data_IF_695482724696
#
_entry.id   IF_695482724696
#
_cell.length_a   1.000
_cell.length_b   1.000
_cell.length_c   1.000
_cell.angle_alpha   90.00
_cell.angle_beta   90.00
_cell.angle_gamma   90.00
#
_symmetry.space_group_name_H-M   'P 1'
#
loop_
_entity.id
_entity.type
_entity.pdbx_description
1 polymer ?
#
# COMPACT_ATOMS: atom_id res chain seq x y z
N UNK A 1 -28.96 28.10 13.43
CA UNK A 1 -27.60 26.83 13.59
C UNK A 1 -27.62 26.38 11.63
N UNK A 2 -27.02 26.59 11.02
CA UNK A 2 -26.50 25.82 9.64
C UNK A 2 -25.11 25.94 9.20
N UNK A 3 -24.70 24.38 9.37
CA UNK A 3 -23.31 24.03 8.93
C UNK A 3 -23.41 23.89 7.53
N UNK A 4 -21.99 24.60 7.06
CA UNK A 4 -22.03 24.75 5.56
C UNK A 4 -20.30 24.53 5.39
N UNK A 5 -20.04 23.12 4.55
CA UNK A 5 -18.67 22.86 4.47
C UNK A 5 -18.34 23.78 3.66
N UNK A 6 -17.26 24.28 3.13
CA UNK A 6 -16.73 25.22 2.28
C UNK A 6 -15.15 24.66 2.37
N UNK A 7 -14.72 24.46 0.65
CA UNK A 7 -13.57 23.95 0.61
C UNK A 7 -12.99 25.79 -0.48
N UNK A 8 -12.17 26.47 -0.01
CA UNK A 8 -11.48 27.45 -0.81
C UNK A 8 -10.94 26.44 -2.10
N UNK A 9 -11.20 26.88 -3.24
CA UNK A 9 -9.94 26.25 -4.41
C UNK A 9 -9.71 28.08 -4.73
N UNK A 10 -8.49 28.81 -4.05
CA UNK A 10 -7.83 29.77 -4.51
C UNK A 10 -7.80 29.63 -6.10
N UNK A 11 -8.52 30.28 -6.97
CA UNK A 11 -8.48 30.50 -8.40
C UNK A 11 -7.00 31.22 -9.08
N UNK A 12 -6.14 31.24 -9.41
CA UNK A 12 -5.09 31.31 -10.20
C UNK A 12 -3.96 31.58 -10.41
N UNK A 13 -3.21 31.05 -11.28
CA UNK A 13 -2.22 29.98 -11.00
C UNK A 13 -0.94 29.54 -10.25
N UNK A 14 -1.51 28.16 -10.06
CA UNK A 14 0.22 27.55 -9.56
C UNK A 14 1.56 28.21 -9.37
N UNK A 15 1.29 28.83 -8.19
CA UNK A 15 2.63 28.79 -7.15
C UNK A 15 2.91 27.93 -6.66
N UNK A 16 4.01 26.94 -6.68
CA UNK A 16 4.58 25.94 -6.19
C UNK A 16 4.22 25.80 -4.49
N UNK A 17 3.57 24.97 -3.88
CA UNK A 17 3.67 25.15 -2.48
C UNK A 17 1.96 25.73 -2.22
N UNK A 18 1.00 25.88 -2.14
CA UNK A 18 -0.47 26.07 -1.79
C UNK A 18 -1.20 24.69 -1.64
N UNK A 19 -1.54 23.65 -0.75
CA UNK A 19 -2.75 23.39 -0.45
C UNK A 19 -3.88 23.47 -0.30
N UNK A 20 -4.61 23.05 -1.10
CA UNK A 20 -5.66 23.06 -0.90
C UNK A 20 -6.69 23.26 0.72
N UNK A 21 -7.20 23.76 1.61
CA UNK A 21 -7.74 23.95 2.43
C UNK A 21 -8.89 23.61 2.68
N UNK A 22 -9.64 22.97 3.83
CA UNK A 22 -11.07 22.86 4.05
C UNK A 22 -11.35 23.27 5.41
N UNK A 23 -12.38 24.19 5.27
CA UNK A 23 -13.10 24.58 6.35
C UNK A 23 -14.73 24.31 6.94
N UNK A 24 -14.81 23.92 7.66
CA UNK A 24 -15.82 23.57 8.28
C UNK A 24 -16.50 24.99 9.17
N UNK A 25 -17.72 25.65 8.17
CA UNK A 25 -18.27 26.82 8.56
C UNK A 25 -19.79 26.91 9.15
N UNK A 26 -19.53 27.13 10.79
CA UNK A 26 -20.96 27.43 11.78
C UNK A 26 -21.23 29.10 11.63
N UNK A 27 -23.05 29.10 11.25
CA UNK A 27 -22.62 30.45 10.80
C UNK A 27 -23.96 30.30 12.31
N UNK A 28 -24.44 31.05 13.38
CA UNK A 28 -24.90 31.32 13.99
C UNK A 28 -25.55 32.76 14.28
N UNK A 29 -26.76 33.17 14.27
CA UNK A 29 -27.79 34.33 14.33
C UNK A 29 -27.14 34.91 15.90
N UNK A 30 -26.49 36.68 16.05
CA UNK A 30 -27.03 37.27 17.41
C UNK A 30 -28.32 37.81 17.52
N UNK A 31 -29.23 37.51 18.75
CA UNK A 31 -30.23 38.08 18.36
C UNK A 31 -30.25 38.80 19.79
N UNK A 32 -30.85 40.04 19.82
CA UNK A 32 -30.31 41.29 20.93
C UNK A 32 -31.49 40.99 21.98
N UNK A 33 -32.49 40.55 21.78
CA UNK A 33 -33.64 40.33 22.63
C UNK A 33 -33.57 38.91 22.63
N UNK A 34 -34.57 38.60 24.04
CA UNK A 34 -35.47 36.77 24.29
C UNK A 34 -36.21 36.57 23.49
N UNK A 35 -37.22 37.75 22.78
CA UNK A 35 -37.93 37.65 21.66
C UNK A 35 -37.91 37.04 20.19
N UNK A 36 -36.50 37.19 19.63
CA UNK A 36 -36.42 36.69 18.41
C UNK A 36 -36.63 37.74 17.34
N UNK A 37 -36.97 38.43 17.61
CA UNK A 37 -37.83 39.46 16.42
C UNK A 37 -36.30 40.69 15.77
N UNK A 38 -35.35 40.88 16.25
CA UNK A 38 -33.88 41.62 15.79
C UNK A 38 -32.98 40.40 15.50
N UNK A 39 -32.32 40.35 14.69
CA UNK A 39 -31.03 39.88 14.26
C UNK A 39 -30.03 40.81 14.52
N UNK A 40 -29.17 40.60 15.54
CA UNK A 40 -28.30 42.24 15.00
C UNK A 40 -26.85 41.60 15.04
N UNK A 41 -26.40 40.47 14.21
CA UNK A 41 -25.36 40.28 13.52
C UNK A 41 -24.91 38.45 13.09
N UNK A 42 -23.98 38.26 12.77
CA UNK A 42 -23.79 36.96 12.54
C UNK A 42 -22.78 36.56 12.69
N UNK A 43 -22.25 35.00 13.84
CA UNK A 43 -20.94 35.14 13.91
C UNK A 43 -20.68 33.52 13.51
N UNK A 44 -19.70 33.76 13.04
CA UNK A 44 -19.00 32.90 11.77
C UNK A 44 -17.81 32.23 12.31
N UNK A 45 -18.07 30.57 12.74
CA UNK A 45 -16.83 29.61 13.23
C UNK A 45 -16.25 28.78 12.08
N UNK A 46 -14.97 29.47 11.93
CA UNK A 46 -14.15 28.55 11.14
C UNK A 46 -13.50 27.75 11.45
N UNK A 47 -13.66 26.46 10.77
CA UNK A 47 -12.55 25.62 11.54
C UNK A 47 -11.87 25.04 10.35
N UNK A 48 -10.64 24.83 10.55
CA UNK A 48 -9.37 24.15 9.58
C UNK A 48 -9.94 22.91 9.82
N UNK A 49 -10.61 21.82 8.73
CA UNK A 49 -11.11 20.21 8.88
C UNK A 49 -10.03 19.09 7.82
N UNK A 50 -8.67 20.30 6.94
CA UNK A 50 -8.06 20.15 6.12
C UNK A 50 -7.28 18.20 6.33
N UNK A 51 -7.05 18.30 7.39
CA UNK A 51 -5.91 16.77 7.99
C UNK A 51 -6.88 15.49 8.22
N UNK A 52 -8.55 16.07 8.76
CA UNK A 52 -9.21 15.29 9.13
C UNK A 52 -10.23 15.11 8.00
N UNK A 53 -10.23 15.23 6.81
CA UNK A 53 -10.95 15.31 5.64
C UNK A 53 -9.72 14.76 4.25
N UNK A 54 -8.74 15.06 4.39
CA UNK A 54 -7.38 14.40 4.07
C UNK A 54 -7.73 12.77 4.14
N UNK A 55 -7.57 12.49 5.45
CA UNK A 55 -7.85 11.42 6.40
C UNK A 55 -9.11 10.33 5.92
N UNK A 56 -10.08 11.66 5.80
CA UNK A 56 -11.39 10.64 5.36
C UNK A 56 -11.23 10.12 4.16
N UNK A 57 -10.97 11.09 3.37
CA UNK A 57 -10.58 11.13 1.93
C UNK A 57 -9.56 9.43 1.37
N UNK A 58 -8.86 9.36 1.81
CA UNK A 58 -7.76 8.26 2.03
C UNK A 58 -8.56 6.96 2.84
N UNK A 59 -9.63 7.12 3.50
CA UNK A 59 -9.85 5.50 4.44
C UNK A 59 -10.88 5.79 3.15
N UNK A 60 -11.75 6.68 2.67
CA UNK A 60 -12.45 6.30 1.56
C UNK A 60 -12.25 5.76 0.15
N UNK A 61 -11.22 6.28 -0.24
CA UNK A 61 -10.39 5.31 -1.41
C UNK A 61 -10.01 4.09 -0.96
N UNK A 62 -9.06 3.52 0.15
CA UNK A 62 -8.93 2.73 0.54
C UNK A 62 -9.61 1.67 0.71
N UNK A 63 -11.16 1.74 0.83
CA UNK A 63 -12.35 1.14 1.21
C UNK A 63 -13.06 0.48 -0.74
N UNK A 64 -12.82 1.95 -1.05
CA UNK A 64 -12.96 1.49 -2.36
C UNK A 64 -11.97 0.63 -3.53
N UNK A 65 -10.63 1.02 -3.26
CA UNK A 65 -9.76 0.35 -3.50
C UNK A 65 -9.74 -0.97 -3.60
N UNK A 66 -9.67 -1.28 -2.43
CA UNK A 66 -10.12 -2.74 -2.15
C UNK A 66 -11.07 -3.38 -1.86
N UNK A 67 -12.08 -3.35 -2.11
CA UNK A 67 -13.46 -3.64 -3.13
C UNK A 67 -13.06 -3.87 -4.46
N UNK A 68 -12.65 -2.98 -5.53
CA UNK A 68 -12.17 -3.13 -6.71
C UNK A 68 -11.09 -4.46 -7.25
N UNK A 69 -9.95 -4.49 -5.77
CA UNK A 69 -8.79 -5.59 -6.06
C UNK A 69 -9.72 -7.26 -5.33
N UNK A 70 -10.85 -6.97 -4.36
CA UNK A 70 -11.08 -8.10 -4.43
C UNK A 70 -12.38 -8.89 -5.44
N UNK A 71 -13.05 -7.87 -6.15
CA UNK A 71 -14.05 -8.15 -7.17
C UNK A 71 -13.11 -8.63 -8.40
N UNK A 72 -12.28 -8.12 -8.94
CA UNK A 72 -11.60 -9.10 -9.87
C UNK A 72 -11.02 -10.29 -9.86
N UNK A 73 -10.59 -10.96 -8.64
CA UNK A 73 -10.12 -11.75 -8.29
C UNK A 73 -11.50 -12.73 -7.97
N UNK A 74 -12.14 -12.58 -7.66
CA UNK A 74 -13.59 -13.13 -7.50
C UNK A 74 -14.15 -13.29 -8.67
N UNK A 75 -14.20 -12.11 -9.45
CA UNK A 75 -14.94 -12.43 -10.73
C UNK A 75 -14.55 -13.54 -11.78
N UNK A 76 -13.37 -13.41 -11.91
CA UNK A 76 -12.54 -14.47 -12.54
C UNK A 76 -12.91 -15.89 -11.90
N UNK A 77 -12.85 -16.20 -10.47
CA UNK A 77 -13.06 -17.72 -9.90
C UNK A 77 -14.18 -17.60 -10.49
N UNK A 78 -15.35 -17.13 -10.71
CA UNK A 78 -16.50 -17.67 -10.88
C UNK A 78 -16.84 -17.50 -12.54
N UNK A 79 -16.12 -17.05 -12.80
CA UNK A 79 -15.81 -17.40 -14.46
C UNK A 79 -15.43 -18.84 -14.94
N UNK A 80 -14.83 -18.72 -14.44
CA UNK A 80 -13.73 -20.28 -14.63
C UNK A 80 -14.60 -21.36 -14.15
N UNK A 81 -14.97 -20.83 -12.46
CA UNK A 81 -16.14 -22.56 -11.99
C UNK A 81 -17.65 -22.78 -13.11
N UNK A 82 -17.86 -21.52 -13.81
CA UNK A 82 -19.19 -21.53 -14.81
C UNK A 82 -18.88 -21.83 -16.25
N UNK A 83 -17.59 -21.81 -16.66
CA UNK A 83 -17.11 -22.44 -18.20
C UNK A 83 -17.09 -24.05 -17.32
N UNK A 84 -16.13 -24.46 -16.03
CA UNK A 84 -16.40 -26.23 -16.21
C UNK A 84 -17.32 -26.74 -15.96
N UNK A 85 -18.78 -26.11 -15.34
CA UNK A 85 -20.02 -26.49 -14.86
C UNK A 85 -20.89 -26.48 -16.11
N UNK A 86 -20.70 -25.61 -17.27
CA UNK A 86 -21.37 -26.01 -18.35
C UNK A 86 -20.95 -26.47 -19.19
N UNK A 87 -19.52 -27.43 -19.02
CA UNK A 87 -18.90 -28.39 -19.68
C UNK A 87 -17.65 -27.96 -20.93
N UNK A 88 -17.23 -26.59 -20.96
CA UNK A 88 -17.32 -25.88 -21.91
C UNK A 88 -15.77 -26.53 -22.05
N UNK A 89 -15.07 -27.42 -21.18
CA UNK A 89 -14.06 -28.09 -20.92
C UNK A 89 -13.72 -29.55 -21.53
N UNK A 90 -13.38 -30.04 -22.30
CA UNK A 90 -13.57 -30.82 -23.05
C UNK A 90 -12.42 -32.07 -22.23
N UNK A 91 -11.07 -31.67 -22.04
CA UNK A 91 -10.07 -32.72 -21.82
C UNK A 91 -9.85 -32.10 -20.50
N UNK A 92 -8.69 -32.80 -20.01
CA UNK A 92 -8.27 -33.25 -18.67
C UNK A 92 -7.32 -31.78 -18.19
N UNK A 93 -6.27 -31.51 -19.44
CA UNK A 93 -4.99 -30.44 -19.18
C UNK A 93 -5.74 -29.40 -18.73
N UNK A 94 -6.61 -28.95 -20.04
CA UNK A 94 -7.54 -27.43 -19.79
C UNK A 94 -8.17 -27.62 -18.47
N UNK A 95 -8.69 -28.59 -18.05
CA UNK A 95 -9.59 -29.06 -16.72
C UNK A 95 -8.77 -28.84 -15.62
N UNK A 96 -7.47 -29.06 -15.71
CA UNK A 96 -6.48 -28.72 -14.28
C UNK A 96 -5.74 -27.24 -14.62
N UNK A 97 -5.28 -26.42 -16.10
CA UNK A 97 -5.54 -25.26 -16.12
C UNK A 97 -6.52 -24.38 -15.24
N UNK A 98 -7.31 -24.57 -15.86
CA UNK A 98 -8.63 -23.59 -15.34
C UNK A 98 -8.83 -23.97 -13.54
N UNK A 99 -8.64 -25.03 -13.12
CA UNK A 99 -8.54 -25.32 -11.80
C UNK A 99 -7.17 -24.36 -10.88
N UNK A 100 -6.01 -24.33 -11.88
CA UNK A 100 -4.84 -23.87 -11.58
C UNK A 100 -5.10 -22.16 -11.18
N UNK A 101 -5.56 -21.92 -12.43
CA UNK A 101 -6.21 -20.00 -12.22
C UNK A 101 -7.04 -20.16 -10.72
N UNK A 102 -8.40 -21.08 -10.69
CA UNK A 102 -8.84 -21.02 -9.56
C UNK A 102 -8.41 -20.70 -7.96
N UNK A 103 -7.19 -21.41 -8.17
CA UNK A 103 -6.20 -21.64 -6.83
C UNK A 103 -5.43 -20.48 -7.09
N UNK A 104 -4.81 -19.85 -7.80
CA UNK A 104 -3.94 -18.85 -7.66
C UNK A 104 -5.10 -17.70 -7.49
N UNK A 105 -5.99 -17.43 -7.90
CA UNK A 105 -6.63 -16.34 -7.85
C UNK A 105 -6.79 -16.38 -6.22
N UNK A 106 -7.69 -17.91 -5.49
CA UNK A 106 -7.94 -18.20 -4.23
C UNK A 106 -6.91 -17.39 -3.12
N UNK A 107 -5.65 -17.85 -3.61
CA UNK A 107 -4.23 -17.64 -3.03
C UNK A 107 -3.95 -15.90 -3.14
N UNK A 108 -4.31 -15.49 -3.95
CA UNK A 108 -4.40 -13.61 -4.27
C UNK A 108 -5.31 -13.10 -3.47
N UNK A 109 -6.58 -13.52 -3.24
CA UNK A 109 -7.68 -12.62 -2.39
C UNK A 109 -7.40 -13.00 -0.96
N UNK A 110 -6.78 -14.28 -0.32
CA UNK A 110 -6.19 -14.77 0.77
C UNK A 110 -4.94 -13.40 1.50
N UNK A 111 -4.14 -13.04 0.49
CA UNK A 111 -3.04 -12.38 1.15
C UNK A 111 -3.58 -11.24 0.66
N UNK A 112 -4.90 -10.82 -0.24
CA UNK A 112 -5.11 -9.39 0.09
C UNK A 112 -5.85 -8.89 1.49
N UNK A 113 -6.09 -9.97 1.90
CA UNK A 113 -7.27 -10.08 3.24
C UNK A 113 -6.26 -10.15 4.01
N UNK A 114 -5.45 -10.89 4.09
CA UNK A 114 -4.13 -10.90 5.53
C UNK A 114 -3.74 -9.35 5.54
N UNK A 115 -3.24 -8.83 4.32
CA UNK A 115 -2.54 -7.30 3.68
C UNK A 115 -3.61 -6.32 4.69
N UNK A 116 -4.91 -6.30 4.66
CA UNK A 116 -6.08 -5.77 5.04
C UNK A 116 -5.87 -5.57 6.85
N UNK A 117 -6.10 -6.91 7.16
CA UNK A 117 -5.92 -7.33 8.66
C UNK A 117 -5.02 -6.78 9.38
N UNK A 118 -3.71 -7.25 8.53
CA UNK A 118 -2.37 -6.49 9.45
C UNK A 118 -2.23 -5.12 9.45
N UNK A 119 -3.06 -4.37 8.16
CA UNK A 119 -3.00 -3.02 8.20
C UNK A 119 -3.55 -2.40 9.42
N UNK A 120 -5.03 -3.13 9.79
CA UNK A 120 -6.30 -2.71 10.60
C UNK A 120 -5.65 -2.75 12.01
N UNK A 121 -4.55 -3.65 12.23
CA UNK A 121 -4.13 -4.20 13.45
C UNK A 121 -2.97 -3.17 13.80
N UNK A 122 -1.97 -2.54 12.73
CA UNK A 122 -1.07 -1.75 12.89
C UNK A 122 -1.85 -0.19 12.97
N UNK A 123 -2.71 0.30 12.28
CA UNK A 123 -3.62 1.21 12.82
C UNK A 123 -4.15 1.26 14.42
N UNK A 124 -4.63 0.28 14.78
CA UNK A 124 -5.16 -0.05 16.14
C UNK A 124 -4.02 0.23 17.20
N UNK A 125 -2.54 0.13 16.95
CA UNK A 125 -1.57 0.13 17.97
C UNK A 125 -1.51 -1.23 18.34
N UNK A 126 -2.53 -2.38 17.99
CA UNK A 126 -2.42 -3.47 18.77
C UNK A 126 -1.70 -5.02 18.55
N UNK A 127 -0.56 -4.46 17.54
CA UNK A 127 0.41 -5.11 17.55
C UNK A 127 1.25 -5.34 18.06
N UNK A 128 1.25 -6.26 18.61
CA UNK A 128 2.41 -6.82 19.60
C UNK A 128 3.89 -7.24 19.12
N UNK A 129 4.56 -6.11 19.14
CA UNK A 129 5.52 -6.15 18.17
C UNK A 129 7.06 -7.24 19.34
N UNK A 130 7.08 -8.27 18.81
CA UNK A 130 8.06 -9.84 19.60
C UNK A 130 9.56 -9.40 19.14
N UNK A 131 9.96 -8.33 19.91
CA UNK A 131 11.76 -8.25 19.45
C UNK A 131 12.46 -9.06 20.18
N UNK A 132 13.33 -9.28 19.34
CA UNK A 132 14.51 -10.70 20.04
C UNK A 132 15.87 -10.33 19.32
N UNK A 133 16.48 -10.51 19.57
CA UNK A 133 18.12 -10.45 19.39
C UNK A 133 18.01 -11.60 18.12
N UNK A 134 18.41 -11.05 16.30
CA UNK A 134 18.44 -11.98 15.31
C UNK A 134 19.42 -11.41 14.28
N UNK A 135 20.29 -12.51 13.70
CA UNK A 135 20.92 -12.48 12.28
C UNK A 135 20.46 -11.59 11.18
N UNK A 136 20.44 -10.19 10.72
CA UNK A 136 19.72 -9.93 9.91
C UNK A 136 19.80 -10.92 8.43
N UNK A 137 20.86 -11.21 7.89
CA UNK A 137 21.51 -12.20 7.64
C UNK A 137 20.39 -13.41 7.69
N UNK A 138 20.10 -14.04 8.48
CA UNK A 138 19.09 -15.42 8.10
C UNK A 138 17.91 -14.83 7.26
N UNK A 139 17.29 -13.36 8.34
CA UNK A 139 16.17 -13.07 7.69
C UNK A 139 16.30 -12.96 6.24
N UNK A 140 17.30 -12.31 5.70
CA UNK A 140 17.59 -11.99 4.16
C UNK A 140 17.80 -13.36 3.23
N UNK A 141 18.58 -14.11 3.79
CA UNK A 141 18.04 -15.40 3.01
C UNK A 141 17.24 -16.15 2.78
N UNK A 142 15.90 -16.38 4.17
CA UNK A 142 14.99 -16.81 3.90
C UNK A 142 14.14 -16.58 2.76
N UNK A 143 14.25 -14.91 2.51
CA UNK A 143 13.84 -14.10 1.68
C UNK A 143 13.95 -14.20 0.36
N UNK A 144 15.45 -14.26 0.38
CA UNK A 144 16.15 -15.15 -1.17
C UNK A 144 15.53 -16.56 -1.91
N UNK A 145 15.60 -17.25 -0.52
CA UNK A 145 15.07 -18.51 -0.90
C UNK A 145 13.70 -18.34 -1.22
N UNK A 146 12.43 -18.27 -0.79
CA UNK A 146 11.21 -17.65 -1.24
C UNK A 146 11.23 -16.95 -2.64
N UNK A 147 12.09 -15.57 -2.83
CA UNK A 147 12.21 -15.11 -4.16
C UNK A 147 12.86 -15.69 -5.28
N UNK A 148 13.92 -16.33 -4.83
CA UNK A 148 14.64 -16.87 -5.75
C UNK A 148 13.86 -18.07 -7.53
N UNK A 149 12.80 -18.64 -6.66
CA UNK A 149 12.05 -19.31 -7.87
C UNK A 149 11.22 -18.07 -8.58
N UNK A 150 10.97 -17.63 -7.99
CA UNK A 150 9.83 -16.21 -8.99
C UNK A 150 10.63 -15.62 -9.79
N UNK A 151 11.69 -14.85 -9.06
CA UNK A 151 12.80 -14.17 -10.47
C UNK A 151 13.35 -15.37 -11.32
N UNK A 152 13.49 -16.45 -10.72
CA UNK A 152 13.66 -17.45 -11.97
C UNK A 152 12.95 -17.73 -13.10
N UNK A 153 11.66 -17.62 -12.25
CA UNK A 153 10.57 -18.18 -13.67
C UNK A 153 10.20 -16.72 -14.91
N UNK A 154 10.44 -15.57 -13.84
CA UNK A 154 10.35 -13.91 -14.78
C UNK A 154 11.72 -14.20 -15.53
N UNK A 155 12.60 -15.10 -15.85
CA UNK A 155 13.94 -14.41 -16.29
C UNK A 155 14.85 -13.86 -15.30
N UNK A 156 14.82 -12.90 -14.44
CA UNK A 156 15.07 -11.78 -13.53
C UNK A 156 16.41 -12.55 -12.81
N UNK A 157 17.49 -12.39 -12.81
CA UNK A 157 18.44 -12.82 -12.05
C UNK A 157 18.72 -12.04 -10.63
N UNK A 158 18.84 -13.03 -9.65
CA UNK A 158 18.51 -12.53 -7.99
C UNK A 158 20.31 -12.68 -7.69
N UNK A 159 20.43 -11.61 -7.14
CA UNK A 159 21.79 -11.80 -6.31
C UNK A 159 22.17 -11.15 -5.04
N UNK A 160 22.38 -12.36 -3.87
CA UNK A 160 22.55 -11.77 -2.75
C UNK A 160 23.76 -11.93 -2.11
N UNK A 161 24.11 -10.82 -2.10
CA UNK A 161 25.75 -10.55 -1.48
C UNK A 161 25.30 -10.60 0.01
N UNK A 162 25.00 -11.20 0.69
CA UNK A 162 24.51 -10.75 2.26
C UNK A 162 26.49 -11.07 3.30
N UNK A 163 25.93 -10.16 3.98
CA UNK A 163 27.30 -10.41 5.20
C UNK A 163 27.54 -11.06 6.15
N UNK A 164 28.29 -11.32 6.95
CA UNK A 164 28.13 -12.32 7.63
C UNK A 164 27.36 -12.51 8.78
N UNK A 165 27.11 -13.63 9.39
CA UNK A 165 25.37 -13.95 10.43
C UNK A 165 25.73 -12.93 11.70
N UNK A 166 27.14 -12.09 12.17
CA UNK A 166 27.25 -11.77 13.09
C UNK A 166 26.62 -10.53 13.16
N UNK A 167 25.82 -9.80 12.16
CA UNK A 167 24.94 -8.74 12.31
C UNK A 167 23.97 -8.69 13.08
N UNK A 168 23.82 -8.38 13.97
CA UNK A 168 22.67 -9.00 14.81
C UNK A 168 21.85 -7.24 15.29
N UNK A 169 20.59 -7.49 15.14
CA UNK A 169 19.49 -6.67 15.17
C UNK A 169 18.47 -7.05 16.44
N UNK A 170 17.97 -6.06 17.28
CA UNK A 170 16.90 -6.39 17.96
C UNK A 170 15.45 -5.71 17.20
N UNK A 171 15.03 -6.96 16.92
CA UNK A 171 13.92 -6.65 16.04
C UNK A 171 12.69 -7.76 15.82
N UNK A 172 11.79 -7.26 15.37
CA UNK A 172 10.61 -8.63 14.98
C UNK A 172 11.18 -9.31 13.84
N UNK A 173 11.30 -10.51 14.04
CA UNK A 173 11.38 -11.35 12.90
C UNK A 173 10.63 -11.36 11.64
N UNK A 174 9.23 -11.53 11.98
CA UNK A 174 8.21 -11.48 11.04
C UNK A 174 7.72 -10.06 10.57
N UNK A 175 7.86 -9.11 11.22
CA UNK A 175 7.74 -8.00 10.59
C UNK A 175 9.16 -7.37 9.61
N UNK A 176 10.35 -7.90 10.19
CA UNK A 176 11.51 -7.38 9.05
C UNK A 176 11.36 -8.12 7.69
N UNK A 177 11.40 -9.65 8.11
CA UNK A 177 10.71 -10.86 7.04
C UNK A 177 9.90 -10.19 5.80
N UNK A 178 8.94 -9.46 6.43
CA UNK A 178 7.56 -8.88 5.38
C UNK A 178 8.53 -7.73 4.78
N UNK A 179 8.90 -6.88 5.60
CA UNK A 179 8.98 -5.77 5.29
C UNK A 179 10.34 -5.90 3.74
N UNK A 180 11.29 -6.55 4.16
CA UNK A 180 12.15 -6.74 3.35
C UNK A 180 11.47 -7.93 2.01
N UNK A 181 11.00 -9.08 2.13
CA UNK A 181 10.06 -8.97 0.88
C UNK A 181 8.88 -8.63 0.33
N UNK A 182 8.76 -7.67 1.20
CA UNK A 182 7.94 -6.81 0.29
C UNK A 182 8.49 -5.64 -0.99
N UNK A 183 9.79 -5.57 -0.38
CA UNK A 183 10.65 -4.89 -0.98
C UNK A 183 11.50 -5.02 -2.18
N UNK A 184 11.72 -6.54 -2.03
CA UNK A 184 12.32 -7.27 -3.09
C UNK A 184 11.56 -8.14 -3.97
N UNK A 185 10.67 -8.58 -3.77
CA UNK A 185 9.48 -8.76 -4.38
C UNK A 185 8.46 -7.73 -5.07
N UNK A 186 9.14 -6.31 -5.21
CA UNK A 186 8.55 -5.53 -5.97
C UNK A 186 10.04 -4.84 -6.48
N UNK A 187 11.19 -4.99 -6.46
CA UNK A 187 12.14 -5.09 -7.23
C UNK A 187 12.03 -5.91 -8.28
N UNK A 188 11.65 -7.43 -8.34
CA UNK A 188 11.81 -8.83 -9.08
C UNK A 188 10.36 -8.15 -10.39
N UNK A 189 9.25 -7.74 -9.59
CA UNK A 189 8.26 -7.55 -10.55
C UNK A 189 8.30 -6.04 -11.08
N UNK A 190 8.93 -5.10 -11.24
CA UNK A 190 9.29 -4.22 -11.90
C UNK A 190 11.01 -4.05 -12.73
N UNK A 191 11.31 -5.21 -12.63
CA UNK A 191 12.63 -5.40 -13.20
C UNK A 191 12.01 -6.18 -14.90
N UNK A 192 12.38 -5.74 -15.63
CA UNK A 192 12.12 -6.32 -17.00
C UNK A 192 12.92 -8.15 -17.48
N UNK A 193 12.71 -9.34 -17.95
CA UNK A 193 12.78 -10.46 -18.21
C UNK A 193 14.71 -10.07 -18.45
N UNK A 194 15.50 -10.54 -18.22
CA UNK A 194 16.98 -10.64 -18.28
C UNK A 194 17.60 -9.75 -17.03
N UNK A 195 16.74 -8.81 -16.57
CA UNK A 195 17.13 -7.54 -15.54
C UNK A 195 18.06 -8.19 -14.26
N UNK A 196 18.37 -7.86 -13.48
CA UNK A 196 18.78 -7.93 -12.32
C UNK A 196 18.78 -7.30 -10.74
N UNK A 197 18.70 -8.09 -10.02
CA UNK A 197 18.20 -7.45 -8.58
C UNK A 197 19.16 -8.15 -8.11
N UNK A 198 19.77 -7.19 -7.10
CA UNK A 198 21.02 -7.16 -5.80
C UNK A 198 19.96 -7.12 -4.46
N UNK A 199 20.52 -8.25 -3.70
CA UNK A 199 20.30 -8.31 -2.46
C UNK A 199 21.24 -7.89 -1.61
N UNK A 200 21.69 -6.85 -1.04
CA UNK A 200 23.03 -6.99 0.26
C UNK A 200 22.78 -6.30 1.36
N UNK A 201 23.92 -6.65 2.32
CA UNK A 201 23.95 -5.91 3.77
C UNK A 201 25.00 -6.18 4.02
N UNK A 202 25.39 -4.85 4.39
CA UNK A 202 26.34 -4.28 5.11
C UNK A 202 26.20 -3.52 6.66
N UNK A 203 27.64 -2.83 7.10
CA UNK A 203 27.20 -2.23 8.74
C UNK A 203 27.83 -0.69 7.86
N UNK A 204 27.19 -0.08 8.10
CA UNK A 204 27.45 1.72 8.15
C UNK A 204 26.98 2.71 9.21
N UNK A 205 27.85 3.20 9.35
CA UNK A 205 27.82 3.82 11.06
C UNK A 205 26.87 3.41 11.85
N UNK A 206 27.70 2.28 12.33
CA UNK A 206 26.87 1.56 13.96
C UNK A 206 25.76 0.70 13.23
N UNK A 207 25.07 0.75 12.18
CA UNK A 207 24.05 0.49 11.80
C UNK A 207 23.92 -0.60 10.74
N UNK A 208 23.25 -2.18 11.09
CA UNK A 208 22.96 -2.78 9.86
C UNK A 208 22.10 -2.32 8.91
N UNK A 209 22.68 -2.29 7.48
CA UNK A 209 22.07 -1.41 6.38
C UNK A 209 21.66 -2.74 5.62
N UNK A 210 20.24 -2.88 4.89
CA UNK A 210 19.94 -4.03 4.25
C UNK A 210 19.92 -3.01 2.81
N UNK A 211 20.52 -3.37 1.84
CA UNK A 211 20.20 -2.69 0.32
C UNK A 211 19.46 -3.64 -0.72
N UNK A 212 18.50 -2.80 -1.39
CA UNK A 212 17.86 -3.68 -2.64
C UNK A 212 17.86 -2.81 -3.81
N UNK A 213 18.41 -3.57 -4.87
CA UNK A 213 18.77 -2.70 -6.17
C UNK A 213 18.70 -3.55 -7.37
N UNK A 214 17.87 -2.44 -8.09
CA UNK A 214 17.31 -3.08 -9.35
C UNK A 214 17.72 -2.24 -10.54
N UNK A 215 17.59 -2.82 -11.99
CA UNK A 215 17.92 -2.02 -13.09
C UNK A 215 16.04 -2.49 -13.78
N UNK A 216 15.00 -1.88 -13.24
CA UNK A 216 13.84 -1.79 -13.52
C UNK A 216 13.76 -0.53 -14.43
N UNK A 217 12.01 -0.20 -14.34
CA UNK A 217 11.90 0.93 -14.64
C UNK A 217 12.19 2.10 -14.06
N UNK A 218 12.64 1.78 -12.96
CA UNK A 218 12.62 3.13 -11.52
C UNK A 218 11.36 3.63 -11.29
N UNK A 219 11.82 4.68 -10.44
CA UNK A 219 10.58 5.53 -9.99
C UNK A 219 11.12 6.87 -10.35
N UNK A 220 9.89 7.86 -11.40
CA UNK A 220 9.89 9.17 -11.39
C UNK A 220 10.27 10.00 -9.95
N UNK A 221 11.31 11.01 -10.54
CA UNK A 221 12.01 11.97 -9.11
C UNK A 221 10.91 12.11 -8.05
N UNK A 222 9.66 12.96 -9.05
CA UNK A 222 8.75 13.42 -8.13
C UNK A 222 7.59 12.92 -7.59
N UNK A 223 7.66 11.40 -7.92
CA UNK A 223 6.99 10.38 -6.76
C UNK A 223 7.82 9.75 -6.15
N UNK A 224 9.17 10.06 -5.82
CA UNK A 224 9.83 9.12 -4.51
C UNK A 224 9.43 10.09 -3.28
N UNK A 225 8.67 11.06 -3.13
CA UNK A 225 8.20 11.15 -1.37
C UNK A 225 6.93 10.39 -1.26
N UNK A 226 6.29 10.04 -2.28
CA UNK A 226 4.94 9.24 -2.49
C UNK A 226 4.85 7.92 -2.57
N UNK A 227 6.11 7.34 -2.84
CA UNK A 227 6.05 5.49 -2.95
C UNK A 227 5.78 5.12 -1.61
N UNK A 228 5.76 5.59 -0.48
CA UNK A 228 5.46 5.24 0.65
C UNK A 228 4.26 5.97 1.64
N UNK A 229 3.41 6.65 0.58
CA UNK A 229 2.04 6.85 1.36
C UNK A 229 1.41 5.97 0.40
N UNK A 230 -0.14 5.53 1.93
CA UNK A 230 -0.84 4.52 1.85
C UNK A 230 -1.45 4.81 0.63
N UNK A 231 -1.22 3.65 0.08
CA UNK A 231 -2.22 3.61 -1.42
C UNK A 231 -1.95 3.83 -2.70
N UNK A 232 -0.76 4.42 -2.65
CA UNK A 232 -0.38 4.94 -3.56
C UNK A 232 0.07 4.25 -4.88
N UNK A 233 0.00 4.51 -5.93
CA UNK A 233 0.75 3.33 -7.13
C UNK A 233 1.34 4.69 -8.03
N UNK A 234 2.71 4.41 -8.02
CA UNK A 234 3.33 4.72 -9.49
C UNK A 234 2.29 4.78 -11.34
N UNK A 235 2.23 5.62 -11.47
CA UNK A 235 1.35 5.91 -13.04
C UNK A 235 2.50 5.27 -13.61
N UNK A 236 2.24 3.72 -14.10
CA UNK A 236 3.09 3.39 -15.44
C UNK A 236 2.93 4.59 -16.48
N UNK A 237 4.38 5.28 -16.63
CA UNK A 237 4.25 5.83 -17.83
C UNK A 237 5.05 4.95 -18.98
N UNK A 238 3.78 4.56 -19.87
CA UNK A 238 3.95 3.65 -20.87
C UNK A 238 5.45 3.92 -22.04
#
# INVERSE_FOLDING_TARGET
HRTVEWTRHEGQPAVAGDRARTFRVTLDAVVQNKKGDRISGVVAVLNDVTKEKEVASLKNEFVSNVSHELKAPLASIKAYVEMLLDGEVHDAASSREFLQTIANEADRLNRLIERILNLSRMESGLVAVNKTDLAVTEVLREVADVIGPQAAQKGVKLEADLAPVFFRVHADHDMLYQAVLNVVSNAVKYTAEGGLVRLSTYLDDGSVVVDVSDNGFGIPEEELDRIFEKFYRARSSG
#
